data_IF_576248916737
#
_entry.id   IF_576248916737
#
_cell.length_a   1.000
_cell.length_b   1.000
_cell.length_c   1.000
_cell.angle_alpha   90.00
_cell.angle_beta   90.00
_cell.angle_gamma   90.00
#
_symmetry.space_group_name_H-M   'P 1'
#
loop_
_entity.id
_entity.type
_entity.pdbx_description
1 polymer ?
#
# COMPACT_ATOMS: atom_id res chain seq x y z
N UNK A 1 -16.07 35.86 -33.89
CA UNK A 1 -16.17 35.51 -34.03
C UNK A 1 -15.68 34.79 -33.34
N UNK A 2 -15.51 34.23 -33.39
CA UNK A 2 -15.68 33.30 -33.43
C UNK A 2 -14.57 33.33 -32.21
N UNK A 3 -14.29 33.47 -31.89
CA UNK A 3 -13.50 33.87 -31.13
C UNK A 3 -13.27 33.24 -30.12
N UNK A 4 -14.47 33.01 -29.37
CA UNK A 4 -14.50 32.59 -28.93
C UNK A 4 -14.23 31.30 -27.94
N UNK A 5 -14.53 30.58 -29.06
CA UNK A 5 -14.30 29.45 -29.16
C UNK A 5 -13.17 28.52 -28.44
N UNK A 6 -12.29 29.56 -28.90
CA UNK A 6 -11.46 28.94 -28.17
C UNK A 6 -11.04 28.75 -26.93
N UNK A 7 -11.77 29.38 -26.28
CA UNK A 7 -11.64 29.44 -24.78
C UNK A 7 -12.04 28.59 -24.47
N UNK A 8 -12.83 28.14 -24.75
CA UNK A 8 -12.91 26.88 -23.89
C UNK A 8 -12.14 25.79 -24.18
N UNK A 9 -11.65 25.47 -24.75
CA UNK A 9 -10.67 24.48 -24.52
C UNK A 9 -9.72 24.58 -23.53
N UNK A 10 -8.91 25.78 -23.41
CA UNK A 10 -8.17 25.53 -22.22
C UNK A 10 -8.36 25.55 -21.13
N UNK A 11 -9.80 25.54 -20.89
CA UNK A 11 -10.08 25.41 -19.82
C UNK A 11 -9.85 24.19 -19.41
N UNK A 12 -10.83 23.61 -20.26
CA UNK A 12 -10.76 22.03 -20.15
C UNK A 12 -9.32 21.50 -19.39
N UNK A 13 -8.12 21.74 -20.20
CA UNK A 13 -7.22 21.35 -19.84
C UNK A 13 -6.32 21.87 -18.39
N UNK A 14 -7.37 22.49 -17.85
CA UNK A 14 -6.79 23.18 -16.75
C UNK A 14 -7.25 22.12 -15.53
N UNK A 15 -7.94 21.54 -15.58
CA UNK A 15 -8.84 20.18 -15.20
C UNK A 15 -8.12 19.30 -14.88
N UNK A 16 -6.86 18.81 -15.65
CA UNK A 16 -6.30 17.41 -15.38
C UNK A 16 -5.93 17.65 -14.67
N UNK A 17 -5.08 18.87 -14.61
CA UNK A 17 -3.97 19.05 -13.79
C UNK A 17 -4.34 18.46 -12.33
N UNK A 18 -5.41 18.54 -11.86
CA UNK A 18 -5.59 18.28 -10.59
C UNK A 18 -5.80 16.67 -10.60
N UNK A 19 -6.14 15.98 -11.24
CA UNK A 19 -6.04 14.58 -11.11
C UNK A 19 -5.13 13.95 -10.50
N UNK A 20 -3.79 14.49 -10.77
CA UNK A 20 -2.64 13.56 -10.58
C UNK A 20 -2.04 13.86 -9.47
N UNK A 21 -3.06 14.75 -8.99
CA UNK A 21 -2.59 14.71 -7.43
C UNK A 21 -2.34 13.55 -6.76
N UNK A 22 -2.18 12.54 -7.34
CA UNK A 22 -2.40 10.83 -6.52
C UNK A 22 -1.43 10.68 -5.15
N UNK A 23 -1.31 10.44 -4.21
CA UNK A 23 -0.69 10.42 -3.67
C UNK A 23 -0.10 9.09 -3.26
N UNK A 24 0.69 8.97 -3.01
CA UNK A 24 1.66 7.64 -3.15
C UNK A 24 1.02 7.22 -1.68
N UNK A 25 1.19 6.35 -2.27
CA UNK A 25 1.95 5.44 -1.84
C UNK A 25 1.85 5.38 -0.40
N UNK A 26 0.67 4.89 0.20
CA UNK A 26 1.21 4.56 1.48
C UNK A 26 1.34 3.74 1.57
N UNK A 27 2.23 3.67 2.53
CA UNK A 27 2.90 2.72 3.19
C UNK A 27 1.56 1.92 3.91
N UNK A 28 1.18 2.85 4.66
CA UNK A 28 -0.22 2.32 5.56
C UNK A 28 -1.80 2.14 4.89
N UNK A 29 -1.60 1.78 3.45
CA UNK A 29 -2.88 1.65 2.78
C UNK A 29 -3.66 0.40 2.85
N UNK A 30 -4.67 1.20 3.68
CA UNK A 30 -5.96 -0.10 4.24
C UNK A 30 -5.83 -1.55 3.86
N UNK A 31 -5.87 -1.22 2.63
CA UNK A 31 -5.98 -2.41 1.80
C UNK A 31 -4.56 -3.45 1.81
N UNK A 32 -3.47 -3.20 2.15
CA UNK A 32 -2.42 -3.83 2.25
C UNK A 32 -2.60 -4.32 3.74
N UNK A 33 -2.84 -3.45 4.54
CA UNK A 33 -2.88 -3.71 6.17
C UNK A 33 -3.78 -5.35 6.11
N UNK A 34 -4.62 -5.05 5.23
CA UNK A 34 -5.92 -5.99 5.87
C UNK A 34 -5.47 -7.30 5.05
N UNK A 35 -4.71 -7.08 3.86
CA UNK A 35 -4.10 -8.38 3.28
C UNK A 35 -2.76 -9.00 4.20
N UNK A 36 -2.14 -8.10 4.77
CA UNK A 36 -1.16 -8.53 5.66
C UNK A 36 -1.69 -9.23 7.08
N UNK A 37 -2.65 -8.43 7.31
CA UNK A 37 -3.48 -9.79 8.41
C UNK A 37 -3.95 -10.96 8.09
N UNK A 38 -4.53 -11.07 6.77
CA UNK A 38 -4.94 -12.09 6.29
C UNK A 38 -3.74 -13.15 6.15
N UNK A 39 -2.71 -12.83 5.61
CA UNK A 39 -1.65 -13.40 5.20
C UNK A 39 -1.23 -14.23 6.70
N UNK A 40 -0.69 -12.85 7.51
CA UNK A 40 -0.17 -13.65 8.97
C UNK A 40 -1.21 -14.39 9.30
N UNK A 41 -2.44 -14.47 9.28
CA UNK A 41 -3.52 -15.11 9.72
C UNK A 41 -3.40 -16.76 9.14
N UNK A 42 -3.37 -16.38 8.19
CA UNK A 42 -3.39 -17.93 7.76
C UNK A 42 -2.15 -18.65 7.92
N UNK A 43 -0.71 -18.36 8.34
CA UNK A 43 0.22 -18.89 8.37
C UNK A 43 0.04 -19.17 9.91
N UNK A 44 -1.00 -18.57 10.81
CA UNK A 44 -1.26 -19.33 12.21
C UNK A 44 -0.54 -18.25 12.77
N UNK A 45 -0.09 -17.23 12.99
CA UNK A 45 0.88 -16.54 13.89
C UNK A 45 0.64 -14.99 14.42
N UNK A 46 0.49 -15.08 15.66
CA UNK A 46 -0.53 -14.03 16.27
C UNK A 46 -0.13 -13.14 15.83
N UNK A 47 -0.77 -11.90 15.73
CA UNK A 47 -0.86 -10.82 15.17
C UNK A 47 -1.95 -9.90 15.53
N UNK A 48 -3.35 -10.19 15.80
CA UNK A 48 -4.56 -9.43 16.04
C UNK A 48 -4.64 -8.92 14.43
N UNK A 49 -4.00 -7.68 14.40
CA UNK A 49 -3.97 -7.57 12.79
C UNK A 49 -2.82 -6.51 12.73
N UNK A 50 -2.72 -5.82 11.72
CA UNK A 50 -1.76 -5.63 10.84
C UNK A 50 -2.13 -4.01 11.17
N UNK A 51 -1.31 -2.99 11.80
CA UNK A 51 -1.80 -1.62 12.10
C UNK A 51 -0.76 -0.39 11.23
N UNK A 52 0.19 -0.93 10.75
CA UNK A 52 1.48 -0.60 10.24
C UNK A 52 2.55 -1.61 9.09
N UNK A 53 2.43 -0.96 7.80
CA UNK A 53 3.37 -1.91 7.35
C UNK A 53 4.23 -0.70 6.34
N UNK A 54 5.65 -1.36 6.60
CA UNK A 54 6.98 -0.53 5.67
C UNK A 54 6.94 -1.69 4.53
N UNK A 55 7.45 -0.72 3.33
CA UNK A 55 7.50 -1.65 2.16
C UNK A 55 9.11 -1.09 1.97
N UNK A 56 9.77 -2.43 2.17
CA UNK A 56 10.93 -2.60 1.65
C UNK A 56 11.02 -2.33 -0.06
N UNK A 57 10.79 -3.21 -0.57
CA UNK A 57 10.87 -3.31 -1.92
C UNK A 57 9.08 -4.28 -2.36
N UNK A 58 9.12 -4.55 -3.95
CA UNK A 58 8.34 -5.23 -3.90
C UNK A 58 7.64 -6.42 -3.38
N UNK A 59 6.26 -6.68 -2.99
CA UNK A 59 6.20 -7.94 -1.66
C UNK A 59 7.49 -8.11 -0.77
N UNK A 60 7.49 -7.24 -0.76
CA UNK A 60 8.21 -7.71 0.92
C UNK A 60 8.33 -6.47 1.94
N UNK A 61 7.70 -6.46 2.91
CA UNK A 61 7.17 -5.67 3.55
C UNK A 61 7.63 -6.07 5.41
N UNK A 62 7.59 -5.04 6.08
CA UNK A 62 7.35 -5.45 7.43
C UNK A 62 5.91 -4.81 8.19
N UNK A 63 5.71 -5.72 8.86
CA UNK A 63 4.05 -5.54 9.07
C UNK A 63 4.09 -5.55 10.83
N UNK A 64 3.80 -4.48 11.37
CA UNK A 64 3.62 -3.96 12.44
C UNK A 64 2.15 -4.61 12.83
N UNK A 65 2.07 -5.33 14.23
CA UNK A 65 0.80 -6.07 14.48
C UNK A 65 0.24 -5.16 15.83
N UNK A 66 -0.86 -5.22 15.80
CA UNK A 66 -1.65 -4.96 17.03
C UNK A 66 -1.05 -5.13 18.44
N UNK A 67 -0.82 -6.61 18.30
CA UNK A 67 -0.16 -7.06 19.42
C UNK A 67 1.25 -7.07 19.67
N UNK A 68 2.28 -5.91 19.08
CA UNK A 68 3.65 -5.41 18.93
C UNK A 68 4.21 -6.57 18.55
N UNK A 69 3.78 -7.72 17.79
CA UNK A 69 5.10 -8.85 17.26
C UNK A 69 4.92 -7.67 15.88
N UNK A 70 5.97 -8.01 15.11
CA UNK A 70 6.85 -7.48 13.73
C UNK A 70 6.91 -8.82 13.28
N UNK A 71 6.52 -8.73 11.43
CA UNK A 71 6.73 -9.64 10.87
C UNK A 71 7.35 -9.20 9.95
N UNK A 72 8.28 -9.71 9.01
CA UNK A 72 8.94 -9.52 7.45
C UNK A 72 8.06 -10.42 7.09
N UNK A 73 7.61 -10.24 5.86
CA UNK A 73 6.50 -10.67 4.83
C UNK A 73 6.89 -10.69 3.34
N UNK A 74 7.42 -11.58 2.72
CA UNK A 74 8.00 -11.62 1.47
C UNK A 74 7.45 -12.93 0.57
N UNK A 75 7.64 -13.14 -0.68
CA UNK A 75 7.53 -14.29 -1.00
C UNK A 75 9.25 -14.59 -1.54
N UNK A 76 9.50 -16.23 -1.58
CA UNK A 76 10.50 -16.76 -1.38
C UNK A 76 10.92 -17.18 -2.52
N UNK A 77 12.09 -17.81 -2.85
CA UNK A 77 12.43 -18.21 -4.14
C UNK A 77 11.55 -19.21 -4.66
N UNK A 78 11.05 -19.50 -3.62
CA UNK A 78 9.82 -20.78 -4.55
C UNK A 78 8.42 -20.26 -4.81
N UNK A 79 8.45 -18.68 -4.64
CA UNK A 79 6.89 -18.53 -4.97
C UNK A 79 6.03 -18.33 -3.94
N UNK A 80 6.27 -18.98 -2.76
CA UNK A 80 5.52 -18.76 -1.48
C UNK A 80 5.64 -17.82 -0.32
N UNK A 81 4.66 -17.32 0.42
CA UNK A 81 4.75 -16.06 1.56
C UNK A 81 5.16 -16.64 2.19
N UNK A 82 6.22 -15.85 2.74
CA UNK A 82 6.89 -16.25 3.97
C UNK A 82 7.12 -15.02 4.97
N UNK A 83 6.19 -15.51 6.67
CA UNK A 83 6.76 -13.80 7.31
C UNK A 83 7.59 -14.46 8.44
N UNK A 84 8.80 -13.93 8.48
CA UNK A 84 9.20 -13.82 9.37
C UNK A 84 9.35 -13.21 10.91
N UNK A 85 9.17 -13.41 11.86
CA UNK A 85 9.00 -12.83 13.58
C UNK A 85 10.58 -12.39 13.54
N UNK A 86 10.15 -10.55 13.69
CA UNK A 86 11.11 -10.51 14.13
C UNK A 86 11.21 -9.74 15.40
N UNK A 87 12.77 -9.38 16.03
CA UNK A 87 13.07 -9.21 17.53
C UNK A 87 12.58 -7.26 17.82
N UNK A 88 12.18 -7.54 18.61
CA UNK A 88 11.57 -5.87 18.82
C UNK A 88 12.78 -5.32 19.49
#
# INVERSE_FOLDING_TARGET
MRVNTRTDTWICAALWAVLVAAPAAAADDAALLKDLTSVIALLGLPCGRVVSAKALKDDDHIATCQDGNRYRVFINAEGRVVAQRLKS
#
